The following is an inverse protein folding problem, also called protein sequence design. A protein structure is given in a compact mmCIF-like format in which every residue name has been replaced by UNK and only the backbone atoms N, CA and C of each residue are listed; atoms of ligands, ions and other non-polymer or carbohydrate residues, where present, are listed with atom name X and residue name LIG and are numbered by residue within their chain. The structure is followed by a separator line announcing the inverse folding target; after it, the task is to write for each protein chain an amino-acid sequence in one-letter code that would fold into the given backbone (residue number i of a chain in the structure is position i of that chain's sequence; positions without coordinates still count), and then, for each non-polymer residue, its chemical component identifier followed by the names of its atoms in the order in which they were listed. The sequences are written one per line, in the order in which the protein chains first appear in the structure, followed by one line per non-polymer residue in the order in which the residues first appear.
data_IF_385113155499
#
_entry.id   IF_385113155499
#
_cell.length_a   1.000
_cell.length_b   1.000
_cell.length_c   1.000
_cell.angle_alpha   90.00
_cell.angle_beta   90.00
_cell.angle_gamma   90.00
#
_symmetry.space_group_name_H-M   'P 1'
#
loop_
_entity.id
_entity.type
_entity.pdbx_description
1 polymer ?
#
# COMPACT_ATOMS: atom_id res chain seq x y z
N UNK A 1 -8.92 -3.66 25.31
CA UNK A 1 -9.28 -4.94 26.18
C UNK A 1 -9.21 -6.28 25.47
N UNK A 2 -8.60 -7.56 25.53
CA UNK A 2 -9.07 -9.02 24.52
C UNK A 2 -10.32 -9.44 25.60
N UNK A 3 -11.12 -9.92 24.65
CA UNK A 3 -12.34 -10.77 25.50
C UNK A 3 -12.49 -12.01 24.76
N UNK A 4 -13.18 -13.09 25.02
CA UNK A 4 -13.65 -14.11 24.36
C UNK A 4 -13.95 -14.04 23.17
N UNK A 5 -14.67 -13.12 23.37
CA UNK A 5 -15.25 -12.92 21.82
C UNK A 5 -14.53 -12.01 20.82
N UNK A 6 -12.82 -11.46 21.13
CA UNK A 6 -12.29 -10.77 20.45
C UNK A 6 -11.65 -11.45 19.29
N UNK A 7 -12.13 -10.77 17.98
CA UNK A 7 -11.69 -11.77 16.22
C UNK A 7 -10.24 -11.25 15.66
N UNK A 8 -9.80 -12.20 15.27
CA UNK A 8 -8.27 -12.40 15.22
C UNK A 8 -8.21 -11.70 13.71
N UNK A 9 -7.20 -10.71 13.87
CA UNK A 9 -6.45 -10.38 11.98
C UNK A 9 -5.30 -10.79 12.79
N UNK A 10 -3.95 -10.72 11.65
CA UNK A 10 -2.87 -10.81 11.81
C UNK A 10 -1.69 -10.74 10.45
N UNK A 11 -0.79 -10.55 10.09
CA UNK A 11 0.17 -10.72 9.51
C UNK A 11 0.94 -11.75 9.59
N UNK A 12 1.34 -12.57 7.92
CA UNK A 12 2.18 -13.98 7.93
C UNK A 12 3.35 -13.83 7.21
N UNK A 13 4.39 -14.05 7.70
CA UNK A 13 5.23 -13.82 6.73
C UNK A 13 6.82 -14.69 7.80
N UNK A 14 7.90 -14.66 7.25
CA UNK A 14 9.11 -15.54 7.78
C UNK A 14 10.56 -14.59 7.51
N UNK A 15 11.39 -14.00 7.75
CA UNK A 15 10.78 -13.61 9.23
C UNK A 15 9.49 -12.13 9.17
N UNK A 16 8.95 -12.13 10.34
CA UNK A 16 7.79 -11.27 10.99
C UNK A 16 7.88 -10.65 11.96
N UNK A 17 8.72 -11.02 12.96
CA UNK A 17 9.12 -10.13 13.66
C UNK A 17 9.00 -8.77 13.84
N UNK A 18 10.34 -8.31 12.77
CA UNK A 18 9.88 -6.59 12.16
C UNK A 18 8.93 -6.06 11.92
N UNK A 19 8.23 -6.29 11.65
CA UNK A 19 6.59 -6.35 10.92
C UNK A 19 6.21 -4.88 12.18
N UNK A 20 5.68 -3.50 11.55
CA UNK A 20 5.01 -2.74 12.00
C UNK A 20 3.90 -2.84 12.26
N UNK A 21 3.22 -3.55 11.45
CA UNK A 21 1.60 -3.76 10.74
C UNK A 21 1.26 -3.77 12.23
N UNK A 22 1.25 -4.48 13.35
CA UNK A 22 0.66 -4.89 14.53
C UNK A 22 0.50 -3.43 15.30
N UNK A 23 1.15 -2.69 15.13
CA UNK A 23 1.43 -1.29 15.95
C UNK A 23 0.27 -0.22 14.88
N UNK A 24 0.12 0.26 13.69
CA UNK A 24 -0.70 0.71 13.57
C UNK A 24 -2.31 -0.06 13.17
N UNK A 25 -2.37 -0.99 13.02
CA UNK A 25 -3.63 -1.80 12.84
C UNK A 25 -4.42 -1.45 14.36
N UNK A 26 -3.22 -1.69 15.24
CA UNK A 26 -4.16 -2.10 16.96
C UNK A 26 -4.63 -0.70 17.52
N UNK A 27 -3.36 0.34 17.16
CA UNK A 27 -4.23 1.50 17.06
C UNK A 27 -5.18 2.04 16.83
N UNK A 28 -5.35 1.84 15.50
CA UNK A 28 -6.47 1.63 14.33
C UNK A 28 -7.79 0.85 15.28
N UNK A 29 -7.96 -0.31 15.52
CA UNK A 29 -8.61 -1.11 15.95
C UNK A 29 -9.13 -0.36 17.56
N UNK A 30 -8.51 0.04 18.51
CA UNK A 30 -8.38 0.54 19.59
C UNK A 30 -9.53 1.83 19.38
N UNK A 31 -8.66 2.74 18.61
CA UNK A 31 -9.57 3.93 18.42
C UNK A 31 -10.70 4.04 17.42
N UNK A 32 -11.03 3.03 16.70
CA UNK A 32 -12.43 2.72 16.53
C UNK A 32 -13.23 1.78 17.79
N UNK A 33 -12.88 1.05 18.85
CA UNK A 33 -13.29 0.78 19.71
C UNK A 33 -13.93 -0.48 19.06
N UNK A 34 -13.57 -1.02 18.21
CA UNK A 34 -13.92 -2.99 17.57
C UNK A 34 -13.47 -3.94 18.07
N UNK A 35 -14.29 -5.11 18.47
CA UNK A 35 -13.73 -6.48 18.80
C UNK A 35 -12.48 -7.08 18.05
N UNK A 36 -11.62 -6.80 18.16
CA UNK A 36 -10.49 -7.28 17.29
C UNK A 36 -9.22 -6.79 17.75
N UNK A 37 -8.14 -8.11 17.35
CA UNK A 37 -6.48 -7.74 17.79
C UNK A 37 -5.89 -7.89 16.64
N UNK A 38 -4.99 -7.57 16.21
CA UNK A 38 -4.07 -7.69 15.50
C UNK A 38 -2.61 -8.69 15.36
N UNK A 39 -2.15 -9.45 15.39
CA UNK A 39 -0.92 -10.15 15.79
C UNK A 39 0.16 -10.76 14.98
N UNK A 40 1.17 -10.69 14.65
CA UNK A 40 2.18 -11.45 13.70
C UNK A 40 1.97 -13.43 13.70
N UNK A 41 2.22 -13.87 12.73
CA UNK A 41 1.97 -14.55 12.49
C UNK A 41 3.44 -15.37 11.84
N UNK A 42 4.27 -16.27 12.40
CA UNK A 42 5.80 -16.36 11.85
C UNK A 42 5.34 -17.63 11.12
N UNK A 43 4.87 -17.71 9.78
CA UNK A 43 4.93 -18.74 9.65
C UNK A 43 5.68 -19.32 8.00
N UNK A 44 6.33 -20.40 8.59
CA UNK A 44 7.51 -20.70 7.35
C UNK A 44 6.72 -21.09 6.10
N UNK A 45 7.63 -21.00 5.15
CA UNK A 45 7.52 -21.90 3.66
C UNK A 45 6.45 -22.79 3.49
N UNK A 46 7.04 -23.79 4.14
CA UNK A 46 6.87 -25.36 4.16
C UNK A 46 5.08 -25.52 4.83
N UNK A 47 4.71 -24.41 5.87
CA UNK A 47 3.70 -24.43 6.81
C UNK A 47 2.24 -24.04 6.40
N UNK A 48 2.36 -22.81 5.03
CA UNK A 48 1.70 -22.20 4.43
C UNK A 48 0.05 -22.74 4.51
N UNK A 49 0.15 -24.26 3.71
CA UNK A 49 -1.36 -24.59 4.33
C UNK A 49 -1.61 -24.87 5.16
N UNK A 50 -1.27 -25.18 5.60
CA UNK A 50 -1.31 -25.95 7.60
C UNK A 50 -1.94 -24.70 8.39
N UNK A 51 -0.97 -23.80 8.06
CA UNK A 51 -1.34 -22.42 8.42
C UNK A 51 -2.67 -21.95 8.21
N UNK A 52 -3.00 -21.91 6.75
CA UNK A 52 -4.31 -21.55 6.39
C UNK A 52 -5.66 -22.28 6.98
N UNK A 53 -5.33 -23.58 6.90
CA UNK A 53 -6.63 -24.53 8.02
C UNK A 53 -6.57 -24.19 9.34
N UNK A 54 -5.61 -24.07 9.86
CA UNK A 54 -5.04 -23.40 11.06
C UNK A 54 -6.14 -22.48 11.64
N UNK A 55 -6.15 -21.23 10.37
CA UNK A 55 -6.64 -20.20 10.88
C UNK A 55 -8.43 -20.06 10.42
N UNK A 56 -8.60 -20.85 9.42
CA UNK A 56 -9.76 -21.06 9.48
C UNK A 56 -10.75 -21.84 10.91
N UNK A 57 -10.05 -22.76 11.30
CA UNK A 57 -10.53 -23.27 12.91
C UNK A 57 -10.39 -22.65 14.04
N UNK A 58 -9.95 -21.70 13.93
CA UNK A 58 -9.18 -20.75 14.97
C UNK A 58 -10.46 -19.42 15.05
N UNK A 59 -11.06 -18.94 13.68
CA UNK A 59 -11.65 -18.06 12.87
C UNK A 59 -11.03 -16.60 13.03
N UNK A 60 -9.93 -17.29 12.55
CA UNK A 60 -9.18 -15.93 11.88
C UNK A 60 -10.00 -14.80 10.64
N UNK A 61 -10.01 -13.56 10.87
CA UNK A 61 -11.30 -13.39 9.98
C UNK A 61 -10.53 -12.68 8.70
N UNK A 62 -9.13 -12.48 8.61
CA UNK A 62 -8.43 -12.21 7.56
C UNK A 62 -6.64 -11.40 8.54
N UNK A 63 -5.83 -11.49 7.10
CA UNK A 63 -4.22 -11.20 7.75
C UNK A 63 -3.78 -10.75 5.89
N UNK A 64 -2.88 -9.89 6.43
CA UNK A 64 -1.49 -9.63 5.85
C UNK A 64 -0.60 -10.64 5.44
N UNK A 65 0.04 -10.38 3.97
CA UNK A 65 1.10 -11.30 3.77
C UNK A 65 2.14 -10.63 3.53
N UNK A 66 3.55 -11.23 3.64
CA UNK A 66 5.09 -10.04 3.66
C UNK A 66 5.80 -11.68 3.22
N UNK A 67 6.97 -10.92 2.96
CA UNK A 67 7.74 -12.14 2.34
C UNK A 67 7.71 -13.47 3.43
N UNK A 68 7.97 -14.45 2.60
CA UNK A 68 8.04 -15.07 1.32
C UNK A 68 7.12 -15.46 1.04
N UNK A 69 5.41 -15.76 1.15
CA UNK A 69 4.16 -16.14 0.48
C UNK A 69 3.64 -15.42 0.09
N UNK A 70 3.63 -13.85 -0.29
CA UNK A 70 2.90 -13.39 -1.64
C UNK A 70 2.31 -14.09 -3.10
N UNK A 71 3.42 -14.82 -3.52
CA UNK A 71 3.08 -15.69 -4.35
C UNK A 71 2.36 -17.30 -4.07
N UNK A 72 3.47 -17.26 -2.96
CA UNK A 72 3.00 -19.24 -3.02
C UNK A 72 1.59 -19.46 -2.10
N UNK A 73 0.87 -18.24 -1.92
CA UNK A 73 -0.63 -18.46 -1.19
C UNK A 73 -1.45 -18.60 -2.31
N UNK A 74 -1.42 -17.81 -3.73
CA UNK A 74 -2.59 -17.91 -4.56
C UNK A 74 -2.94 -19.04 -5.11
N UNK A 75 -2.21 -20.45 -5.16
CA UNK A 75 -2.87 -21.48 -5.23
C UNK A 75 -3.86 -22.10 -4.29
N UNK A 76 -3.52 -21.69 -3.10
CA UNK A 76 -4.52 -22.08 -1.92
C UNK A 76 -5.66 -21.41 -1.25
N UNK A 77 -6.21 -20.28 -2.25
CA UNK A 77 -7.09 -19.38 -2.11
C UNK A 77 -8.48 -20.08 -2.92
N UNK A 78 -9.55 -19.86 -2.45
CA UNK A 78 -10.78 -20.19 -3.28
C UNK A 78 -10.90 -19.10 -4.21
N UNK A 79 -10.87 -17.20 -4.18
CA UNK A 79 -10.72 -16.99 -4.74
C UNK A 79 -9.55 -15.67 -5.03
N UNK A 80 -9.43 -14.68 -6.19
CA UNK A 80 -7.94 -13.91 -5.80
C UNK A 80 -8.91 -12.95 -6.88
N UNK A 81 -8.93 -11.41 -6.55
CA UNK A 81 -9.14 -10.48 -6.98
C UNK A 81 -8.69 -10.06 -8.03
N UNK A 82 -9.07 -9.23 -9.51
CA UNK A 82 -8.40 -9.42 -10.68
C UNK A 82 -7.25 -8.63 -10.88
N UNK A 83 -7.01 -7.76 -9.62
CA UNK A 83 -6.01 -6.78 -9.30
C UNK A 83 -4.87 -7.66 -8.77
N UNK A 84 -4.88 -8.78 -7.77
CA UNK A 84 -3.87 -9.78 -6.97
C UNK A 84 -3.73 -10.64 -8.48
N UNK A 85 -4.84 -11.52 -9.19
CA UNK A 85 -4.32 -11.87 -10.50
C UNK A 85 -3.64 -11.37 -11.04
N UNK A 86 -3.81 -10.29 -11.81
CA UNK A 86 -2.84 -9.30 -12.65
C UNK A 86 -1.44 -9.24 -12.25
N UNK A 87 -1.42 -9.18 -10.97
CA UNK A 87 -0.25 -8.75 -10.06
C UNK A 87 0.80 -10.00 -10.10
N UNK A 88 0.06 -11.21 -9.55
CA UNK A 88 0.62 -12.39 -9.26
C UNK A 88 1.09 -12.56 -7.82
N UNK A 89 0.71 -11.67 -7.19
CA UNK A 89 0.79 -11.73 -5.73
C UNK A 89 -0.29 -11.24 -4.88
N UNK A 90 -0.51 -12.24 -3.77
CA UNK A 90 -1.47 -11.25 -2.57
C UNK A 90 -0.91 -10.59 -1.26
N UNK A 91 -1.37 -9.92 -0.90
CA UNK A 91 -0.49 -9.12 -0.08
C UNK A 91 -1.78 -9.16 1.30
N UNK A 92 -3.42 -9.01 0.86
CA UNK A 92 -4.51 -9.62 1.52
C UNK A 92 -5.32 -10.36 1.55
N UNK A 93 -5.99 -11.33 2.65
CA UNK A 93 -6.76 -12.21 2.68
C UNK A 93 -7.64 -11.72 3.93
N UNK A 94 -9.13 -12.31 3.61
CA UNK A 94 -9.80 -12.69 4.13
C UNK A 94 -11.41 -13.74 3.75
N UNK A 95 -11.57 -13.97 4.98
CA UNK A 95 -12.51 -15.20 5.36
C UNK A 95 -13.98 -14.68 4.43
N UNK A 96 -14.49 -15.83 3.85
CA UNK A 96 -15.57 -15.57 3.12
C UNK A 96 -16.70 -17.03 3.80
N UNK A 97 -17.58 -17.09 3.29
CA UNK A 97 -18.50 -18.39 3.44
C UNK A 97 -18.04 -19.76 2.04
N UNK A 98 -17.57 -18.79 1.18
CA UNK A 98 -16.73 -19.61 0.58
C UNK A 98 -15.27 -20.15 0.37
N UNK A 99 -14.66 -19.53 1.31
CA UNK A 99 -13.12 -19.81 2.11
C UNK A 99 -12.29 -18.95 2.06
N UNK A 100 -11.08 -18.75 2.31
CA UNK A 100 -10.35 -17.42 2.19
C UNK A 100 -10.49 -16.96 0.73
N UNK A 101 -10.25 -15.89 0.08
CA UNK A 101 -10.50 -14.66 -0.83
C UNK A 101 -8.82 -13.66 -0.38
N UNK A 102 -8.12 -13.58 -1.86
CA UNK A 102 -7.24 -12.73 -1.86
C UNK A 102 -7.36 -11.77 -2.58
N UNK A 103 -6.57 -10.57 -1.69
CA UNK A 103 -6.83 -9.53 -2.92
C UNK A 103 -5.15 -8.53 -2.66
N UNK A 104 -5.08 -7.98 -3.82
CA UNK A 104 -3.54 -6.60 -3.04
C UNK A 104 -3.63 -5.36 -3.41
N UNK A 105 -3.66 -4.94 -1.63
CA UNK A 105 -3.46 -3.30 -1.86
C UNK A 105 -2.16 -2.87 -1.45
N UNK A 106 -1.16 -3.24 -1.73
CA UNK A 106 0.08 -2.82 -1.76
C UNK A 106 0.10 -1.72 -3.48
N UNK A 107 -0.70 -1.62 -4.13
CA UNK A 107 -1.16 -0.86 -5.46
C UNK A 107 -1.61 0.49 -4.90
N UNK A 108 -3.05 -0.11 -3.91
CA UNK A 108 -3.08 1.71 -3.50
C UNK A 108 -1.93 2.43 -2.49
N UNK A 109 -1.21 1.43 -2.26
CA UNK A 109 -0.42 2.22 -1.14
C UNK A 109 0.50 2.73 -1.56
N UNK A 110 1.49 2.20 -2.56
CA UNK A 110 2.33 3.03 -3.93
C UNK A 110 1.96 4.32 -3.93
N UNK A 111 0.40 4.08 -4.61
CA UNK A 111 -0.12 4.77 -5.53
C UNK A 111 -0.09 6.23 -4.61
N UNK A 112 -0.73 6.04 -3.52
CA UNK A 112 -1.26 7.09 -2.64
C UNK A 112 0.23 8.37 -2.22
N UNK A 113 1.05 8.18 -2.34
CA UNK A 113 2.03 9.43 -1.87
C UNK A 113 2.50 9.93 -3.12
N UNK A 114 2.17 9.72 -4.15
CA UNK A 114 2.43 9.64 -5.76
C UNK A 114 1.29 10.54 -6.24
N UNK A 115 0.42 10.37 -5.71
CA UNK A 115 -1.30 11.22 -6.28
C UNK A 115 -1.12 12.61 -5.22
N UNK A 116 -0.36 12.13 -3.84
CA UNK A 116 -0.40 13.35 -3.29
C UNK A 116 0.51 14.26 -3.70
N UNK A 117 1.66 14.00 -4.17
CA UNK A 117 2.63 15.48 -5.12
C UNK A 117 2.19 16.43 -5.98
N UNK A 118 1.43 15.63 -6.52
CA UNK A 118 0.61 16.54 -8.21
C UNK A 118 -0.27 17.01 -7.42
N UNK A 119 -0.78 17.20 -6.13
CA UNK A 119 -1.52 18.75 -5.37
C UNK A 119 -0.88 19.80 -5.23
N UNK A 120 -0.70 21.11 -5.79
CA UNK A 120 0.07 22.15 -5.28
C UNK A 120 -0.11 22.47 -4.06
N UNK A 121 1.29 22.66 -2.69
CA UNK A 121 0.79 22.62 -1.33
C UNK A 121 -0.14 24.34 -1.66
N UNK A 122 -1.21 23.86 -0.69
CA UNK A 122 -2.20 25.16 -0.60
C UNK A 122 -1.03 26.09 0.09
N UNK A 123 -1.51 27.40 -0.88
CA UNK A 123 -0.83 28.59 -0.48
C UNK A 123 -2.20 29.06 0.46
N UNK A 124 -2.00 28.68 1.81
CA UNK A 124 -2.69 29.25 2.82
C UNK A 124 -1.71 30.77 2.88
N UNK A 125 -2.94 31.44 1.99
CA UNK A 125 -2.36 33.24 2.02
C UNK A 125 -1.90 33.65 3.64
N UNK A 126 -0.95 34.08 3.95
CA UNK A 126 -0.26 34.57 4.93
C UNK A 126 -1.69 36.02 4.93
N UNK A 127 -2.49 36.06 5.57
CA UNK A 127 -3.11 37.24 6.13
C UNK A 127 -2.06 38.20 7.16
N UNK A 128 -1.89 39.57 6.57
CA UNK A 128 -1.14 40.37 6.85
C UNK A 128 -1.80 41.18 8.26
N UNK A 129 -1.01 40.38 9.56
CA UNK A 129 -1.77 41.17 10.66
C UNK A 129 -1.26 42.34 11.07
N UNK A 130 -1.95 43.49 10.38
CA UNK A 130 -2.12 45.17 10.97
C UNK A 130 -3.00 45.20 10.47
N UNK A 131 -3.36 46.18 11.42
CA UNK A 131 -4.80 46.83 12.03
C UNK A 131 -6.38 46.47 12.44
N UNK A 132 -7.04 47.20 13.17
CA UNK A 132 -8.19 47.57 13.38
C UNK A 132 -8.98 47.14 14.71
N UNK A 133 -8.80 47.42 15.99
CA UNK A 133 -9.68 47.37 16.98
C UNK A 133 -10.67 47.91 16.75
N UNK A 134 -11.66 46.98 16.67
CA UNK A 134 -12.97 47.52 17.48
C UNK A 134 -13.82 46.62 17.59
N UNK A 135 -14.65 47.33 18.72
CA UNK A 135 -15.28 46.13 19.59
C UNK A 135 -16.92 46.05 19.52
N UNK A 136 -17.32 45.04 19.81
CA UNK A 136 -18.76 44.74 19.18
C UNK A 136 -19.42 43.15 19.95
N UNK A 137 -19.93 43.27 20.82
CA UNK A 137 -20.53 42.00 21.46
C UNK A 137 -21.83 41.77 20.87
N UNK A 138 -22.13 40.87 20.77
CA UNK A 138 -22.96 39.94 20.55
C UNK A 138 -23.32 38.41 20.14
N UNK A 139 -23.89 37.97 21.36
CA UNK A 139 -24.63 36.38 21.34
C UNK A 139 -25.52 35.99 20.68
N UNK A 140 -25.63 35.37 19.71
CA UNK A 140 -26.99 34.02 19.58
C UNK A 140 -26.43 32.80 19.58
N UNK A 141 -26.71 31.93 20.47
CA UNK A 141 -26.82 30.67 20.35
C UNK A 141 -27.92 30.08 19.27
N UNK A 142 -27.41 28.55 18.49
CA UNK A 142 -28.38 27.59 17.34
C UNK A 142 -27.92 26.43 17.62
N UNK A 143 -28.60 25.66 18.73
CA UNK A 143 -27.83 23.97 18.36
C UNK A 143 -28.44 23.10 17.13
N UNK A 144 -28.07 22.35 16.95
CA UNK A 144 -28.88 21.30 15.74
C UNK A 144 -29.77 20.73 16.35
N UNK A 145 -31.12 20.77 15.25
CA UNK A 145 -31.99 20.20 15.73
C UNK A 145 -32.41 18.54 15.44
N UNK A 146 -33.01 17.82 16.42
CA UNK A 146 -33.14 16.30 16.26
C UNK A 146 -33.74 15.73 15.46
N UNK A 147 -33.14 14.31 15.30
CA UNK A 147 -33.12 13.09 13.91
C UNK A 147 -34.86 12.57 14.92
N UNK A 148 -35.58 12.89 13.94
CA UNK A 148 -36.96 12.03 14.28
C UNK A 148 -37.56 10.49 13.71
N UNK A 149 -37.49 9.80 14.22
CA UNK A 149 -37.80 8.19 13.57
C UNK A 149 -38.88 7.83 12.84
N UNK A 150 -39.06 6.86 12.28
CA UNK A 150 -40.26 6.46 11.53
C UNK A 150 -40.31 5.52 11.36
N UNK A 151 -41.14 4.59 12.10
CA UNK A 151 -41.14 3.11 11.39
C UNK A 151 -42.17 2.35 10.44
N UNK A 152 -42.13 1.87 9.73
CA UNK A 152 -43.72 0.86 9.33
C UNK A 152 -43.33 0.25 8.60
N UNK A 153 -43.84 -1.06 8.92
CA UNK A 153 -44.01 -2.49 8.78
C UNK A 153 -44.84 -2.84 7.38
N UNK A 154 -44.65 -3.62 6.72
CA UNK A 154 -45.33 -3.75 5.41
C UNK A 154 -45.03 -4.70 5.06
N UNK A 155 -45.52 -6.00 4.85
CA UNK A 155 -45.29 -7.29 4.31
C UNK A 155 -45.59 -7.71 2.87
N UNK A 156 -44.48 -8.51 2.37
CA UNK A 156 -45.54 -9.67 1.21
C UNK A 156 -45.08 -9.30 -0.54
N UNK A 157 -44.17 -10.31 -0.66
CA UNK A 157 -44.46 -10.31 -2.41
C UNK A 157 -42.68 -11.09 -3.04
N UNK A 158 -42.86 -12.30 -2.58
CA UNK A 158 -42.42 -13.54 -3.76
C UNK A 158 -42.27 -13.33 -4.61
N UNK A 159 -41.25 -12.97 -5.75
CA UNK A 159 -40.80 -13.54 -7.19
C UNK A 159 -39.27 -13.55 -7.29
N UNK A 160 -39.41 -15.02 -7.91
CA UNK A 160 -37.69 -15.42 -8.13
C UNK A 160 -37.46 -15.11 -9.98
N UNK A 161 -36.34 -14.45 -9.84
CA UNK A 161 -35.56 -13.79 -10.73
C UNK A 161 -34.35 -14.40 -10.51
N UNK A 162 -33.44 -15.42 -10.77
CA UNK A 162 -32.19 -15.69 -11.22
C UNK A 162 -31.54 -15.06 -11.90
N UNK A 163 -30.89 -13.88 -11.32
CA UNK A 163 -29.34 -13.15 -12.44
C UNK A 163 -28.54 -13.18 -11.47
N UNK A 164 -27.38 -14.28 -11.15
CA UNK A 164 -26.43 -14.09 -10.38
C UNK A 164 -25.06 -12.99 -11.72
N UNK A 165 -25.23 -11.35 -11.30
CA UNK A 165 -24.33 -10.35 -11.51
C UNK A 165 -23.20 -10.66 -10.38
N UNK A 166 -21.98 -11.24 -10.68
CA UNK A 166 -20.59 -10.85 -10.02
C UNK A 166 -20.66 -9.56 -10.45
N UNK A 167 -21.20 -8.37 -9.05
CA UNK A 167 -20.80 -6.75 -9.19
C UNK A 167 -19.44 -7.34 -7.61
N UNK A 168 -18.21 -7.31 -8.55
CA UNK A 168 -16.70 -7.11 -7.88
C UNK A 168 -17.03 -5.61 -7.91
N UNK A 169 -15.99 -4.88 -6.97
CA UNK A 169 -15.88 -3.35 -6.63
C UNK A 169 -15.51 -3.14 -8.45
N UNK A 170 -16.16 -1.96 -9.24
CA UNK A 170 -15.46 -1.76 -10.82
C UNK A 170 -14.37 -1.46 -10.70
N UNK A 171 -13.69 -1.31 -11.90
CA UNK A 171 -12.17 -0.91 -11.77
C UNK A 171 -11.98 0.42 -11.85
N UNK A 172 -11.13 0.73 -11.17
CA UNK A 172 -10.79 1.82 -10.29
C UNK A 172 -10.89 2.87 -11.66
N UNK A 173 -12.05 3.61 -12.66
CA UNK A 173 -11.55 4.61 -12.90
C UNK A 173 -11.08 6.10 -12.75
N UNK A 174 -10.16 5.98 -12.14
CA UNK A 174 -9.15 7.23 -11.62
C UNK A 174 -8.80 8.46 -12.73
N UNK A 175 -9.62 8.87 -13.29
CA UNK A 175 -9.87 10.16 -13.92
C UNK A 175 -9.06 11.10 -13.47
N UNK A 176 -7.53 11.40 -14.07
CA UNK A 176 -6.54 12.43 -13.36
C UNK A 176 -7.21 14.00 -13.32
N UNK A 177 -7.58 14.00 -11.76
CA UNK A 177 -7.96 15.00 -11.77
C UNK A 177 -6.69 15.89 -10.82
N UNK A 178 -5.97 16.55 -11.97
CA UNK A 178 -4.76 17.44 -11.40
C UNK A 178 -3.54 16.70 -11.50
N UNK A 179 -3.15 15.79 -11.78
CA UNK A 179 -1.66 14.85 -11.38
C UNK A 179 -0.42 15.17 -12.08
N UNK A 180 0.63 14.87 -12.30
CA UNK A 180 1.23 15.50 -12.57
C UNK A 180 1.02 14.64 -13.89
N UNK A 181 1.78 14.96 -15.34
CA UNK A 181 1.75 13.95 -16.65
C UNK A 181 2.35 12.67 -16.48
N UNK A 182 2.18 11.39 -16.10
CA UNK A 182 3.00 10.67 -16.40
C UNK A 182 3.26 9.82 -17.63
N UNK A 183 2.63 10.29 -18.96
CA UNK A 183 3.24 9.68 -19.99
C UNK A 183 4.45 9.74 -21.02
N UNK A 184 4.92 10.78 -20.32
CA UNK A 184 6.43 11.11 -20.56
C UNK A 184 7.68 10.31 -19.63
N UNK A 185 6.95 9.75 -18.12
CA UNK A 185 8.05 9.47 -17.14
C UNK A 185 8.56 8.12 -17.37
N UNK A 186 9.74 7.92 -16.99
CA UNK A 186 10.38 6.60 -17.01
C UNK A 186 10.36 6.54 -15.54
N UNK A 187 10.21 5.10 -15.34
CA UNK A 187 10.03 4.23 -13.65
C UNK A 187 11.20 3.27 -13.78
N UNK A 188 12.18 3.69 -13.23
CA UNK A 188 13.35 2.40 -12.46
C UNK A 188 12.90 1.89 -10.81
N UNK A 189 12.90 0.80 -10.87
CA UNK A 189 12.35 -0.11 -10.18
C UNK A 189 13.60 -1.32 -9.70
N UNK A 190 14.05 -1.21 -8.51
CA UNK A 190 14.64 -1.99 -7.84
C UNK A 190 14.11 -3.11 -6.98
N UNK A 191 14.64 -4.30 -7.93
CA UNK A 191 14.41 -5.91 -7.60
C UNK A 191 13.25 -6.27 -8.03
N UNK A 192 13.05 -7.33 -8.38
CA UNK A 192 11.74 -8.21 -9.14
C UNK A 192 11.38 -9.20 -7.83
N UNK A 193 10.82 -8.83 -6.71
CA UNK A 193 9.90 -9.70 -6.04
C UNK A 193 8.56 -9.29 -5.79
N UNK A 194 7.51 -9.62 -4.99
CA UNK A 194 6.03 -9.86 -5.26
C UNK A 194 6.11 -7.44 -4.53
N UNK A 195 6.63 -6.88 -3.66
CA UNK A 195 6.71 -5.27 -4.13
C UNK A 195 6.71 -4.59 -5.43
N UNK A 196 7.90 -4.86 -6.15
CA UNK A 196 8.33 -4.45 -7.62
C UNK A 196 6.98 -4.83 -8.47
N UNK A 197 6.17 -6.20 -8.05
CA UNK A 197 5.19 -6.41 -8.79
C UNK A 197 3.52 -5.46 -8.60
N UNK A 198 3.70 -4.79 -7.55
CA UNK A 198 2.51 -3.90 -6.89
C UNK A 198 3.28 -2.88 -7.94
N UNK A 199 4.70 -1.86 -7.59
CA UNK A 199 5.18 -0.84 -8.21
C UNK A 199 4.94 -0.77 -9.77
N UNK A 200 5.32 -2.17 -10.52
CA UNK A 200 5.12 -2.06 -11.84
C UNK A 200 3.44 -1.60 -12.22
N UNK A 201 2.51 -2.31 -11.42
CA UNK A 201 1.09 -2.31 -12.03
C UNK A 201 0.25 -0.54 -11.76
N UNK A 202 1.45 -0.14 -10.57
CA UNK A 202 1.09 1.28 -10.13
C UNK A 202 1.49 2.32 -11.14
N UNK A 203 3.13 1.92 -11.50
CA UNK A 203 3.71 2.72 -12.76
C UNK A 203 2.59 2.59 -13.92
N UNK A 204 2.24 1.32 -14.30
CA UNK A 204 1.05 1.09 -15.36
C UNK A 204 -0.10 1.73 -15.54
N UNK A 205 -0.87 2.09 -13.83
CA UNK A 205 -1.86 2.85 -13.81
C UNK A 205 -1.57 4.05 -14.01
N UNK A 206 -0.72 4.51 -13.45
CA UNK A 206 -0.30 6.18 -13.98
C UNK A 206 -0.10 6.28 -15.26
N UNK A 207 0.57 5.47 -15.89
CA UNK A 207 0.69 5.65 -17.74
C UNK A 207 2.12 5.94 -17.99
N UNK A 208 2.92 5.86 -16.46
CA UNK A 208 4.64 6.11 -17.50
C UNK A 208 4.95 5.49 -18.72
N UNK A 209 5.87 6.10 -19.17
CA UNK A 209 6.16 5.92 -20.75
C UNK A 209 6.84 5.01 -20.93
N UNK A 210 7.66 4.38 -19.89
CA UNK A 210 8.81 3.23 -19.74
C UNK A 210 8.73 2.51 -18.07
N UNK A 211 9.07 1.79 -17.71
CA UNK A 211 8.63 0.50 -16.73
C UNK A 211 9.84 -0.48 -16.76
N UNK A 212 11.17 -0.07 -16.07
CA UNK A 212 12.31 -0.40 -16.16
C UNK A 212 12.39 -1.19 -14.78
N UNK A 213 12.10 -2.77 -15.04
CA UNK A 213 12.76 -3.42 -13.64
C UNK A 213 14.27 -4.24 -13.50
N UNK A 214 15.21 -3.85 -12.69
CA UNK A 214 16.75 -4.17 -12.43
C UNK A 214 16.68 -5.31 -11.17
N UNK A 215 16.93 -6.40 -12.03
CA UNK A 215 17.43 -7.52 -10.66
C UNK A 215 18.75 -8.25 -11.06
N UNK A 216 19.15 -8.71 -10.26
CA UNK A 216 20.22 -9.79 -10.16
C UNK A 216 20.79 -10.94 -10.99
N UNK A 217 18.94 -11.95 -11.30
CA UNK A 217 19.55 -12.77 -12.17
C UNK A 217 18.41 -12.65 -13.47
N UNK A 218 18.96 -13.17 -14.67
CA UNK A 218 18.45 -13.13 -15.89
C UNK A 218 17.28 -14.19 -16.05
N UNK A 219 17.26 -15.17 -15.73
CA UNK A 219 16.28 -16.09 -15.50
C UNK A 219 15.13 -15.88 -14.88
N UNK A 220 15.19 -15.44 -13.24
CA UNK A 220 14.22 -14.33 -12.70
C UNK A 220 13.72 -13.30 -13.40
N UNK A 221 14.35 -12.47 -13.78
CA UNK A 221 14.17 -11.37 -14.54
C UNK A 221 13.32 -11.73 -15.77
N UNK A 222 13.40 -13.22 -16.95
CA UNK A 222 12.64 -13.51 -17.70
C UNK A 222 11.32 -13.59 -17.15
N UNK A 223 11.35 -14.57 -16.26
CA UNK A 223 10.24 -15.35 -15.71
C UNK A 223 9.45 -13.94 -15.34
N UNK A 224 9.65 -12.93 -14.69
CA UNK A 224 9.15 -12.23 -14.43
C UNK A 224 8.19 -11.13 -15.32
N UNK A 225 9.13 -10.64 -16.42
CA UNK A 225 8.77 -10.10 -17.33
C UNK A 225 7.59 -10.97 -18.31
N UNK A 226 7.82 -12.46 -18.33
CA UNK A 226 6.87 -13.44 -19.21
C UNK A 226 5.34 -13.29 -18.24
N UNK A 227 5.37 -13.34 -17.09
CA UNK A 227 4.40 -13.51 -16.09
C UNK A 227 3.62 -12.10 -16.50
N UNK A 228 4.19 -10.68 -16.96
CA UNK A 228 3.35 -9.84 -17.39
C UNK A 228 2.66 -9.84 -18.85
N UNK A 229 3.31 -10.34 -19.65
CA UNK A 229 2.84 -10.76 -20.97
C UNK A 229 1.50 -11.52 -21.15
N UNK A 230 1.67 -12.45 -20.20
CA UNK A 230 0.35 -13.26 -19.88
C UNK A 230 -0.87 -12.78 -18.70
N UNK A 231 -0.13 -11.90 -17.90
CA UNK A 231 -1.57 -11.32 -17.29
C UNK A 231 -2.73 -11.05 -17.73
N UNK A 232 -3.65 -10.99 -17.03
CA UNK A 232 -4.90 -10.20 -17.25
C UNK A 232 -4.85 -8.71 -17.46
N UNK A 233 -3.86 -8.13 -16.99
CA UNK A 233 -3.77 -6.71 -17.47
C UNK A 233 -1.72 -6.85 -17.97
N UNK A 234 -1.65 -6.73 -19.23
CA UNK A 234 0.04 -6.53 -19.62
C UNK A 234 -0.05 -5.48 -19.63
N UNK A 235 1.55 -5.64 -19.05
CA UNK A 235 2.42 -4.06 -18.89
C UNK A 235 3.09 -3.89 -20.66
N UNK A 236 2.90 -3.72 -21.54
CA UNK A 236 3.43 -3.50 -22.75
C UNK A 236 5.05 -2.97 -22.62
N UNK A 237 4.99 -1.96 -21.95
CA UNK A 237 6.32 -0.92 -21.77
C UNK A 237 7.33 -1.87 -20.90
N UNK A 238 6.86 -2.60 -19.86
CA UNK A 238 8.05 -3.00 -19.37
C UNK A 238 9.10 -3.65 -19.45
N UNK A 239 10.43 -3.29 -19.51
CA UNK A 239 11.57 -4.09 -19.95
C UNK A 239 12.32 -4.42 -18.53
N UNK A 240 13.07 -5.41 -18.65
CA UNK A 240 13.82 -6.14 -17.30
C UNK A 240 15.50 -6.02 -17.89
N UNK A 241 16.12 -5.47 -16.67
CA UNK A 241 17.63 -5.59 -16.86
C UNK A 241 18.56 -5.90 -15.84
N UNK A 242 19.68 -6.77 -15.93
CA UNK A 242 20.60 -6.99 -15.31
C UNK A 242 21.24 -5.54 -14.31
N UNK A 243 21.91 -5.92 -13.27
CA UNK A 243 22.26 -4.88 -12.33
C UNK A 243 23.28 -3.84 -12.94
N UNK A 244 24.16 -4.44 -13.91
CA UNK A 244 24.94 -3.58 -14.91
C UNK A 244 24.40 -2.51 -15.82
N UNK A 245 23.24 -2.43 -15.91
CA UNK A 245 22.57 -1.20 -16.66
C UNK A 245 22.25 -0.40 -15.65
N UNK A 246 22.21 -0.39 -14.27
CA UNK A 246 21.53 0.11 -13.45
C UNK A 246 21.99 2.33 -13.99
N UNK A 247 23.31 1.95 -13.59
CA UNK A 247 23.87 3.26 -14.02
C UNK A 247 23.67 4.03 -15.18
N UNK A 248 22.98 4.07 -16.25
CA UNK A 248 22.73 4.36 -17.54
C UNK A 248 21.21 4.45 -17.13
N UNK A 249 20.45 3.54 -16.74
CA UNK A 249 18.87 3.74 -16.25
C UNK A 249 18.71 5.04 -15.34
N UNK A 250 19.23 5.42 -14.57
CA UNK A 250 19.25 6.13 -13.10
C UNK A 250 19.46 7.46 -14.03
N UNK A 251 20.16 7.67 -14.96
CA UNK A 251 20.63 9.06 -15.87
C UNK A 251 19.06 9.39 -16.68
N UNK A 252 18.07 8.45 -16.72
CA UNK A 252 17.07 8.47 -17.40
C UNK A 252 15.91 8.69 -16.27
N UNK A 253 15.74 7.95 -15.14
CA UNK A 253 14.85 8.13 -14.67
C UNK A 253 13.96 9.14 -13.73
N UNK A 254 12.88 9.46 -14.21
CA UNK A 254 12.08 10.11 -13.69
C UNK A 254 11.25 9.76 -12.21
N UNK A 255 11.29 8.59 -11.84
CA UNK A 255 10.78 7.91 -10.79
C UNK A 255 11.77 7.05 -10.64
N UNK A 256 12.38 6.74 -9.59
CA UNK A 256 13.68 5.01 -9.19
C UNK A 256 12.73 4.46 -7.86
N UNK A 257 12.45 3.49 -7.95
CA UNK A 257 11.77 2.93 -6.46
C UNK A 257 12.53 1.73 -5.72
N UNK A 258 13.07 1.95 -5.21
CA UNK A 258 13.47 0.67 -4.06
C UNK A 258 12.73 -0.29 -3.21
N UNK A 259 12.66 -1.29 -4.20
CA UNK A 259 11.76 -2.65 -3.25
C UNK A 259 12.71 -3.83 -3.04
N UNK A 260 13.71 -3.67 -3.16
CA UNK A 260 14.86 -4.82 -1.88
C UNK A 260 14.84 -3.88 -0.54
N UNK A 261 15.60 -5.44 0.16
CA UNK A 261 15.56 -5.53 1.70
C UNK A 261 17.05 -4.33 1.42
N UNK A 262 17.74 -4.02 0.88
CA UNK A 262 18.88 -3.49 0.62
C UNK A 262 18.73 -1.68 1.69
N UNK A 263 19.02 -1.56 2.27
CA UNK A 263 19.46 -0.57 3.22
C UNK A 263 18.49 -0.60 4.50
N UNK A 264 17.68 -1.75 4.67
CA UNK A 264 16.85 -2.20 5.75
C UNK A 264 17.69 -2.19 6.86
N UNK A 265 16.70 -2.20 8.12
CA UNK A 265 17.66 -2.49 9.51
C UNK A 265 17.20 -4.06 9.37
N UNK A 266 19.19 -4.95 10.00
CA UNK A 266 20.23 -3.94 10.82
C UNK A 266 21.08 -3.27 9.99
N UNK A 267 21.11 -3.98 8.60
CA UNK A 267 21.70 -3.18 7.76
C UNK A 267 21.43 -1.49 6.99
N UNK A 268 20.90 -0.83 7.79
CA UNK A 268 20.74 0.61 7.52
C UNK A 268 21.81 1.34 6.89
N UNK A 269 22.68 1.08 7.17
CA UNK A 269 23.99 1.77 6.55
C UNK A 269 24.12 1.60 5.17
N UNK A 270 23.43 0.51 4.43
CA UNK A 270 23.66 0.40 2.90
C UNK A 270 22.66 0.56 2.05
N UNK A 271 23.29 1.43 1.13
CA UNK A 271 22.38 2.13 -0.33
C UNK A 271 22.21 0.91 -1.07
N UNK A 272 20.89 0.13 -2.01
CA UNK A 272 20.91 0.00 -2.94
C UNK A 272 21.84 0.05 -4.30
N UNK A 273 22.03 1.77 -4.34
CA UNK A 273 22.70 2.11 -5.05
C UNK A 273 24.36 2.69 -4.72
N UNK A 274 24.71 2.78 -5.74
CA UNK A 274 26.80 3.07 -5.55
C UNK A 274 26.20 4.95 -5.61
N UNK A 275 26.86 5.37 -3.98
CA UNK A 275 26.66 6.92 -5.12
C UNK A 275 27.49 7.54 -5.68
N UNK A 276 28.19 7.39 -7.08
CA UNK A 276 28.69 7.37 -8.20
C UNK A 276 27.67 7.51 -9.05
N UNK A 277 26.63 6.36 -8.78
CA UNK A 277 25.61 5.75 -9.74
C UNK A 277 24.47 7.09 -9.24
N UNK A 278 23.94 7.10 -8.25
CA UNK A 278 22.99 8.26 -7.81
C UNK A 278 23.37 9.50 -8.39
N UNK A 279 24.59 9.93 -8.49
CA UNK A 279 25.03 11.23 -8.96
C UNK A 279 24.95 11.65 -10.48
N UNK A 280 24.06 10.75 -10.97
CA UNK A 280 23.22 10.91 -12.82
C UNK A 280 22.52 10.89 -12.72
N UNK A 281 21.34 10.84 -11.13
CA UNK A 281 20.27 10.95 -11.58
C UNK A 281 19.95 12.90 -11.57
N UNK A 282 18.74 12.53 -12.68
CA UNK A 282 17.81 14.00 -13.06
C UNK A 282 17.57 14.80 -11.47
N UNK A 283 17.79 15.89 -11.74
CA UNK A 283 17.01 17.33 -11.10
C UNK A 283 15.91 16.70 -11.03
N UNK A 284 15.16 17.01 -9.26
CA UNK A 284 13.88 16.74 -9.08
C UNK A 284 13.13 15.50 -9.57
N UNK A 285 14.27 14.88 -9.85
CA UNK A 285 13.56 13.45 -9.80
C UNK A 285 12.81 12.65 -8.61
N UNK A 286 11.51 11.62 -8.50
CA UNK A 286 11.29 10.90 -7.59
C UNK A 286 12.21 10.07 -6.77
N UNK A 287 12.66 9.89 -5.64
CA UNK A 287 13.40 8.66 -5.04
C UNK A 287 12.21 8.25 -4.31
N UNK A 288 11.76 6.81 -4.61
CA UNK A 288 10.77 6.04 -3.63
C UNK A 288 11.81 4.89 -2.72
N UNK A 289 11.47 5.11 -1.60
CA UNK A 289 12.23 3.82 -1.12
C UNK A 289 10.98 3.30 -0.46
N UNK A 290 10.76 1.78 -0.70
CA UNK A 290 10.02 1.06 0.42
C UNK A 290 10.01 0.37 1.48
N UNK A 291 11.07 0.74 2.07
CA UNK A 291 11.88 0.51 3.44
C UNK A 291 11.67 1.92 4.52
N UNK A 292 10.63 1.43 5.10
CA UNK A 292 10.07 3.07 6.53
C UNK A 292 11.34 2.61 7.71
N UNK A 293 12.49 1.34 8.20
CA UNK A 293 13.03 1.85 9.32
C UNK A 293 14.26 1.01 8.22
N UNK A 294 15.57 1.79 8.69
CA UNK A 294 15.54 3.36 9.37
C UNK A 294 14.72 4.23 8.25
N UNK A 295 14.73 5.45 8.96
CA UNK A 295 13.81 6.56 8.08
C UNK A 295 14.63 8.05 8.61
N UNK A 296 14.82 8.46 7.50
CA UNK A 296 15.21 8.59 6.42
C UNK A 296 16.49 7.24 5.93
N UNK A 297 16.59 6.43 5.35
CA UNK A 297 17.39 5.71 4.67
C UNK A 297 18.56 5.98 4.16
N UNK A 298 19.65 5.49 4.29
CA UNK A 298 20.69 5.97 3.39
C UNK A 298 20.28 6.22 1.95
N UNK A 299 20.01 5.40 1.26
CA UNK A 299 19.63 5.85 -0.37
C UNK A 299 18.77 7.04 -1.05
N UNK A 300 17.51 7.09 0.66
CA UNK A 300 17.17 8.09 0.45
C UNK A 300 17.81 9.64 0.72
N UNK A 301 18.86 9.67 1.76
CA UNK A 301 19.29 10.63 2.46
C UNK A 301 20.68 10.86 0.99
N UNK A 302 21.39 10.01 0.43
CA UNK A 302 21.79 9.83 -0.53
C UNK A 302 21.49 11.13 -1.35
N UNK A 303 19.93 10.55 -2.29
CA UNK A 303 18.93 10.78 -2.96
C UNK A 303 18.55 12.43 -3.31
N UNK A 304 18.66 13.12 -1.43
CA UNK A 304 18.16 14.66 -1.39
C UNK A 304 19.32 15.38 -1.92
N UNK A 305 20.48 14.76 -0.89
CA UNK A 305 21.81 15.58 -1.71
C UNK A 305 22.26 15.95 -2.90
N UNK A 306 21.13 15.26 -3.73
CA UNK A 306 21.22 15.57 -5.31
C UNK A 306 20.42 16.56 -6.18
N UNK A 307 19.29 16.58 -5.06
CA UNK A 307 17.90 17.81 -5.67
C UNK A 307 16.54 16.31 -5.50
N UNK A 308 17.01 15.52 -4.96
CA UNK A 308 16.13 14.62 -5.74
C UNK A 308 14.45 14.81 -4.52
N UNK A 309 13.41 14.53 -4.98
CA UNK A 309 12.31 14.47 -4.13
C UNK A 309 12.03 12.76 -3.30
N UNK A 310 12.12 12.95 -1.90
CA UNK A 310 12.72 11.68 -1.53
C UNK A 310 10.94 11.28 -0.81
N UNK A 311 10.87 10.15 -1.58
CA UNK A 311 9.35 9.21 -0.31
C UNK A 311 9.80 8.07 0.38
N UNK A 312 9.64 7.87 1.64
CA UNK A 312 9.85 6.95 2.29
C UNK A 312 9.09 5.68 2.28
N UNK A 313 8.70 4.72 3.03
CA UNK A 313 8.08 3.44 2.76
C UNK A 313 6.75 3.54 3.93
N UNK A 314 6.58 4.72 5.04
CA UNK A 314 5.57 4.97 6.15
C UNK A 314 3.94 5.04 4.88
N UNK A 315 4.10 6.28 4.22
CA UNK A 315 2.89 6.40 3.54
C UNK A 315 2.45 4.89 2.88
N UNK A 316 3.55 4.47 2.11
CA UNK A 316 2.60 3.01 1.26
C UNK A 316 2.71 1.76 2.68
N UNK A 317 3.25 1.82 3.60
CA UNK A 317 2.65 0.62 4.88
C UNK A 317 1.55 1.66 5.69
N UNK A 318 1.11 2.46 6.00
CA UNK A 318 -0.29 3.08 6.26
C UNK A 318 -1.42 2.64 5.41
N UNK A 319 -1.43 3.49 4.19
CA UNK A 319 -2.10 3.36 3.03
C UNK A 319 -2.83 1.78 2.70
N UNK A 320 -1.44 0.77 2.22
CA UNK A 320 -1.99 -0.24 2.13
C UNK A 320 -2.69 -1.22 3.10
N UNK A 321 -2.12 -0.57 4.62
CA UNK A 321 -3.11 -1.40 5.86
C UNK A 321 -4.57 -0.74 6.11
N UNK A 322 -4.15 0.22 5.81
CA UNK A 322 -5.40 0.90 5.87
C UNK A 322 -6.80 0.36 4.73
N UNK A 323 -6.18 0.47 3.67
CA UNK A 323 -6.97 -0.86 2.68
C UNK A 323 -7.53 -1.67 3.01
N UNK A 324 -6.46 -2.78 3.56
CA UNK A 324 -6.90 -3.94 4.06
C UNK A 324 -7.89 -4.20 5.14
N UNK A 325 -7.82 -2.70 5.79
CA UNK A 325 -8.52 -2.74 7.39
C UNK A 325 -9.98 -2.58 6.80
N UNK A 326 -10.24 -1.69 6.27
CA UNK A 326 -11.60 -1.52 5.47
C UNK A 326 -12.42 -2.73 4.75
N UNK A 327 -11.30 -3.65 4.68
CA UNK A 327 -12.01 -4.67 3.82
C UNK A 327 -12.73 -6.06 5.10
N UNK A 328 -11.41 -5.79 6.34
CA UNK A 328 -11.75 -6.86 7.23
C UNK A 328 -12.83 -6.57 8.21
N UNK A 329 -12.77 -4.46 8.11
CA UNK A 329 -13.81 -4.35 9.06
C UNK A 329 -15.47 -4.24 8.57
N UNK A 330 -15.34 -4.01 6.73
CA UNK A 330 -16.58 -4.01 5.98
C UNK A 330 -16.94 -2.50 6.00
N UNK A 331 -15.80 -1.11 5.77
CA UNK A 331 -15.90 0.24 5.89
C UNK A 331 -15.78 0.78 5.42
N UNK A 332 -15.90 1.59 5.08
CA UNK A 332 -15.24 3.27 3.62
C UNK A 332 -14.80 3.27 4.13
N UNK A 333 -14.52 4.23 5.69
CA UNK A 333 -13.22 4.71 6.09
C UNK A 333 -12.84 4.01 7.07
N UNK A 334 -11.39 4.06 7.74
CA UNK A 334 -10.70 3.84 9.10
C UNK A 334 -9.92 5.14 9.22
N UNK A 335 -9.19 5.26 10.83
CA UNK A 335 -8.28 6.31 10.85
C UNK A 335 -6.68 6.50 10.43
N UNK A 336 -6.42 6.59 9.25
CA UNK A 336 -5.46 6.61 9.18
C UNK A 336 -4.30 7.40 9.56
N UNK A 337 -4.91 8.50 9.93
CA UNK A 337 -3.97 9.32 10.68
C UNK A 337 -3.68 8.94 12.20
N UNK A 338 -4.37 7.90 12.48
CA UNK A 338 -4.04 7.34 14.13
C UNK A 338 -2.85 6.30 13.51
N UNK A 339 -3.03 5.57 12.50
CA UNK A 339 -2.53 4.88 11.95
C UNK A 339 -0.89 5.33 11.68
N UNK A 340 -0.57 6.79 10.96
CA UNK A 340 0.24 6.87 11.24
C UNK A 340 1.17 7.57 12.11
N UNK A 341 0.55 8.45 12.77
CA UNK A 341 0.89 8.60 14.24
C UNK A 341 1.59 7.28 14.99
N UNK A 342 1.12 6.66 15.20
CA UNK A 342 1.46 5.21 15.87
C UNK A 342 2.70 4.47 15.37
N UNK A 343 2.85 5.06 14.28
CA UNK A 343 4.25 4.68 13.91
C UNK A 343 5.22 5.36 13.59
N UNK A 344 4.89 6.81 13.92
CA UNK A 344 5.63 7.70 13.98
C UNK A 344 6.41 7.62 15.57
N UNK A 345 5.67 7.48 16.07
CA UNK A 345 5.47 7.47 17.75
C UNK A 345 6.96 6.26 18.23
N UNK A 346 6.26 5.19 17.49
CA UNK A 346 6.67 3.84 17.75
C UNK A 346 8.49 3.89 17.40
N UNK A 347 8.87 4.63 16.07
CA UNK A 347 9.69 5.00 15.50
C UNK A 347 10.81 5.62 16.07
N UNK A 348 10.14 6.91 17.15
CA UNK A 348 10.47 8.05 17.75
C UNK A 348 10.42 9.28 16.25
N UNK A 349 10.26 9.34 15.68
CA UNK A 349 10.31 10.47 14.12
C UNK A 349 8.76 11.50 14.46
N UNK A 350 7.97 11.63 15.82
CA UNK A 350 6.98 12.50 16.30
C UNK A 350 7.47 13.81 16.74
#
# INVERSE_FOLDING_TARGET
MIKGTTKLLGVIGHPVEHSLSPVMHNAAISHLGVDFVYLPFPVKPGDLKAALAGFAAIGVRGFNITIPHKQAILPLLSSVSPIARSIGAVNTVYLTDKGWCGTNTDVEGFLAPLQTLSTPPYQGGAKDATSGLETGNTAVESGPPPYQGAAKDGTSGLETGNTAVESGPPPYQGGARGGSDWSQKVAVILGNGGAARAVVAGCAQLGCAEIHVVGRSEQNLGEFQQSWVNSPMPVQNLQVHTWDKLSMLISQADLLVNTTPVGMYPQGEKSPVASGAIDRMKAGAIVYDLIYNPNPTQFLKDAQLRGARAIDGLPMLVQQGAAALKIWLDRESVPVDVMRQALLQHLGLD
#
